data_IF_000109923806
#
_entry.id   IF_000109923806
#
_cell.length_a   1.000
_cell.length_b   1.000
_cell.length_c   1.000
_cell.angle_alpha   90.00
_cell.angle_beta   90.00
_cell.angle_gamma   90.00
#
_symmetry.space_group_name_H-M   'P 1'
#
loop_
_entity.id
_entity.type
_entity.pdbx_description
1 polymer ?
#
# COMPACT_ATOMS: atom_id res chain seq x y z
N UNK A 1 1.25 15.10 16.51
CA UNK A 1 -0.20 14.65 16.78
C UNK A 1 -0.71 14.00 15.23
N UNK A 2 -0.43 12.75 14.89
CA UNK A 2 -0.39 12.47 13.12
C UNK A 2 -2.24 11.46 13.73
N UNK A 3 -3.11 11.92 13.24
CA UNK A 3 -4.34 10.75 13.84
C UNK A 3 -3.97 10.01 12.56
N UNK A 4 -4.34 8.37 12.46
CA UNK A 4 -3.87 7.61 11.69
C UNK A 4 -5.06 7.28 10.57
N UNK A 5 -5.96 8.29 10.90
CA UNK A 5 -7.19 8.02 10.34
C UNK A 5 -7.37 8.22 8.82
N UNK A 6 -6.67 9.34 8.41
CA UNK A 6 -6.48 9.67 6.83
C UNK A 6 -5.46 9.95 6.49
N UNK A 7 -4.65 9.14 6.25
CA UNK A 7 -2.78 9.67 5.56
C UNK A 7 -3.50 10.13 3.98
N UNK A 8 -3.46 11.69 3.87
CA UNK A 8 -3.63 10.92 2.01
C UNK A 8 -2.44 10.45 1.13
N UNK A 9 -1.23 10.39 1.66
CA UNK A 9 -0.68 9.38 0.50
C UNK A 9 -0.83 8.11 0.81
N UNK A 10 -1.22 7.39 1.71
CA UNK A 10 -1.62 6.19 1.48
C UNK A 10 -3.02 5.76 0.74
N UNK A 11 -4.23 7.19 1.13
CA UNK A 11 -5.03 6.91 -0.03
C UNK A 11 -5.03 7.13 -1.32
N UNK A 12 -4.13 7.71 -2.09
CA UNK A 12 -3.52 7.76 -2.88
C UNK A 12 -2.60 6.67 -3.40
N UNK A 13 -2.16 6.32 -2.46
CA UNK A 13 -1.60 4.66 -2.77
C UNK A 13 -2.77 3.59 -3.51
N UNK A 14 -3.96 3.73 -2.66
CA UNK A 14 -5.15 3.19 -2.54
C UNK A 14 -5.88 3.35 -3.84
N UNK A 15 -5.70 4.52 -4.56
CA UNK A 15 -6.35 4.89 -5.82
C UNK A 15 -5.37 3.93 -6.58
N UNK A 16 -4.00 4.26 -6.83
CA UNK A 16 -3.61 3.48 -7.48
C UNK A 16 -3.42 2.27 -7.60
N UNK A 17 -3.18 1.45 -6.27
CA UNK A 17 -3.40 -0.32 -6.32
C UNK A 17 -5.03 0.05 -7.54
N UNK A 18 -6.04 0.44 -7.08
CA UNK A 18 -7.58 0.25 -7.52
C UNK A 18 -7.42 0.02 -9.23
N UNK A 19 -6.25 1.32 -9.62
CA UNK A 19 -6.27 1.99 -10.81
C UNK A 19 -5.60 0.89 -12.18
N UNK A 20 -4.56 0.39 -11.61
CA UNK A 20 -3.60 -0.44 -12.19
C UNK A 20 -4.23 -2.07 -12.05
N UNK A 21 -4.80 -2.88 -11.24
CA UNK A 21 -5.42 -4.01 -11.24
C UNK A 21 -6.99 -3.87 -11.31
N UNK A 22 -7.94 -2.64 -11.36
CA UNK A 22 -9.55 -2.43 -11.40
C UNK A 22 -10.20 -3.43 -10.11
N UNK A 23 -9.05 -3.56 -8.84
CA UNK A 23 -9.34 -4.23 -7.64
C UNK A 23 -10.07 -3.01 -6.69
N UNK A 24 -10.93 -3.27 -6.21
CA UNK A 24 -12.12 -3.06 -5.41
C UNK A 24 -11.69 -3.47 -4.19
N UNK A 25 -10.58 -1.89 -3.39
CA UNK A 25 -10.52 -2.18 -1.76
C UNK A 25 -11.29 -1.99 -0.71
N UNK A 26 -12.59 -1.19 -1.57
CA UNK A 26 -13.71 -0.59 -0.53
C UNK A 26 -14.42 -1.72 0.41
N UNK A 27 -13.87 -3.29 0.69
CA UNK A 27 -14.18 -4.01 1.62
C UNK A 27 -12.96 -4.76 2.47
N UNK A 28 -11.67 -3.86 2.57
CA UNK A 28 -10.75 -4.34 3.50
C UNK A 28 -10.46 -3.28 4.35
N UNK A 29 -10.15 -3.55 5.40
CA UNK A 29 -10.23 -2.44 6.37
C UNK A 29 -8.86 -1.50 6.35
N UNK A 30 -9.03 -0.36 6.22
CA UNK A 30 -7.67 0.58 6.67
C UNK A 30 -6.72 0.27 6.77
N UNK A 31 -6.66 -0.21 8.18
CA UNK A 31 -6.34 -0.16 9.05
C UNK A 31 -5.16 -1.82 8.89
N UNK A 32 -5.55 -2.78 8.20
CA UNK A 32 -5.31 -3.90 7.87
C UNK A 32 -4.11 -3.45 6.77
N UNK A 33 -4.59 -3.33 5.93
CA UNK A 33 -3.70 -2.86 4.43
C UNK A 33 -2.34 -1.63 5.00
N UNK A 34 -2.65 -1.31 5.59
CA UNK A 34 -1.65 0.38 6.17
C UNK A 34 -0.62 -0.26 6.88
N UNK A 35 -0.93 -1.67 7.70
CA UNK A 35 -0.60 -1.78 8.69
C UNK A 35 0.63 -3.11 7.79
N UNK A 36 0.40 -3.52 6.58
CA UNK A 36 1.05 -4.63 5.43
C UNK A 36 2.32 -3.75 4.93
N UNK A 37 1.49 -2.47 4.45
CA UNK A 37 2.22 -1.10 3.44
C UNK A 37 3.39 -0.89 4.59
N UNK A 38 3.38 -0.33 5.65
CA UNK A 38 4.38 -0.11 6.93
C UNK A 38 5.06 -1.25 7.03
N UNK A 39 4.78 -2.35 7.46
CA UNK A 39 5.96 -3.80 7.48
C UNK A 39 6.72 -4.00 5.55
N UNK A 40 5.87 -3.74 4.67
CA UNK A 40 7.10 -3.70 3.90
C UNK A 40 7.85 -2.21 3.31
N UNK A 41 7.44 -1.39 3.53
CA UNK A 41 8.27 -0.28 3.49
C UNK A 41 9.32 -0.35 4.96
N UNK A 42 9.04 -0.76 6.03
CA UNK A 42 10.34 -1.12 6.92
C UNK A 42 11.06 -1.69 6.37
N UNK A 43 10.81 -3.04 4.78
CA UNK A 43 11.81 -3.84 4.44
C UNK A 43 13.00 -3.13 3.62
N UNK A 44 12.10 -1.86 3.03
CA UNK A 44 12.90 -0.86 2.25
C UNK A 44 13.24 0.30 2.21
N UNK A 45 13.77 0.34 3.95
CA UNK A 45 13.68 1.15 4.45
C UNK A 45 13.21 2.50 4.11
N UNK A 46 11.93 2.69 4.07
CA UNK A 46 10.88 3.82 3.32
C UNK A 46 10.30 4.64 4.96
N UNK A 47 10.06 5.60 4.70
CA UNK A 47 9.56 5.68 5.58
C UNK A 47 8.36 7.03 5.42
N UNK A 48 7.78 6.84 3.97
CA UNK A 48 7.06 7.63 3.60
C UNK A 48 5.88 6.91 2.35
N UNK A 49 4.55 7.29 2.57
CA UNK A 49 4.12 6.30 1.72
C UNK A 49 4.10 7.39 0.27
N UNK A 50 4.12 8.31 -0.08
CA UNK A 50 4.80 8.79 -0.92
C UNK A 50 5.84 8.56 -1.81
N UNK A 51 7.34 8.49 -1.03
CA UNK A 51 8.41 7.67 -1.68
C UNK A 51 8.21 6.50 -1.72
N UNK A 52 7.17 5.63 -1.61
CA UNK A 52 6.89 4.18 -1.49
C UNK A 52 5.73 4.39 -2.69
N UNK A 53 5.51 5.37 -3.05
CA UNK A 53 4.48 4.99 -4.35
C UNK A 53 5.57 5.40 -5.71
N UNK A 54 6.22 6.27 -5.51
CA UNK A 54 7.00 6.84 -6.58
C UNK A 54 8.16 5.66 -7.04
N UNK A 55 8.30 4.68 -6.01
CA UNK A 55 8.70 3.48 -5.83
C UNK A 55 7.70 1.89 -7.05
N UNK A 56 6.83 2.53 -6.53
CA UNK A 56 6.07 1.63 -7.14
C UNK A 56 5.73 1.59 -8.55
N UNK A 57 5.44 3.02 -9.36
CA UNK A 57 5.78 3.55 -10.02
C UNK A 57 6.81 3.36 -11.32
N UNK A 58 7.84 3.26 -10.38
CA UNK A 58 9.34 2.93 -11.06
C UNK A 58 9.77 1.41 -11.35
N UNK A 59 9.29 0.94 -9.91
CA UNK A 59 9.16 -0.75 -10.18
C UNK A 59 7.91 -1.41 -9.71
N UNK A 60 7.53 -2.28 -11.44
CA UNK A 60 6.21 -3.20 -11.28
C UNK A 60 6.24 -4.55 -10.37
N UNK A 61 7.69 -5.19 -10.63
CA UNK A 61 7.92 -6.06 -9.62
C UNK A 61 7.29 -5.93 -7.90
N UNK A 62 7.58 -4.90 -7.68
CA UNK A 62 7.79 -4.27 -6.41
C UNK A 62 6.24 -4.55 -5.94
N UNK A 63 5.59 -3.24 -7.14
CA UNK A 63 4.03 -3.33 -7.06
C UNK A 63 3.26 -4.87 -6.70
N UNK A 64 3.35 -5.38 -7.59
CA UNK A 64 2.99 -6.85 -7.60
C UNK A 64 3.30 -7.85 -6.91
N UNK A 65 4.31 -7.75 -6.10
CA UNK A 65 4.81 -8.13 -4.80
C UNK A 65 3.96 -7.49 -3.52
N UNK A 66 3.81 -6.82 -3.21
CA UNK A 66 2.83 -5.82 -2.79
C UNK A 66 1.20 -6.40 -2.46
N UNK A 67 1.12 -6.33 -4.24
CA UNK A 67 -0.39 -6.57 -4.26
C UNK A 67 -0.51 -8.09 -3.94
N UNK A 68 0.00 -8.84 -4.05
CA UNK A 68 0.17 -10.34 -3.51
C UNK A 68 0.04 -10.71 -2.46
N UNK A 69 1.16 -9.88 -1.47
CA UNK A 69 1.21 -9.81 -0.24
C UNK A 69 -0.05 -9.42 0.29
N UNK A 70 -0.91 -8.06 -0.27
CA UNK A 70 -2.51 -8.14 0.36
C UNK A 70 -2.90 -8.80 0.29
N UNK A 71 -3.13 -9.67 -1.29
CA UNK A 71 -4.36 -10.71 -1.62
C UNK A 71 -4.53 -12.17 -0.71
N UNK A 72 -3.21 -11.94 -0.61
CA UNK A 72 -2.61 -13.88 0.06
C UNK A 72 -3.54 -13.43 1.66
N UNK A 73 -4.85 -13.99 1.30
CA UNK A 73 -5.34 -14.22 3.02
C UNK A 73 -4.46 -15.48 3.28
N UNK A 74 -3.63 -15.25 4.60
CA UNK A 74 -3.65 -16.64 5.50
C UNK A 74 -1.76 -16.08 5.84
N UNK A 75 -1.66 -16.31 7.00
CA UNK A 75 -1.43 -17.57 8.23
C UNK A 75 -2.71 -18.09 8.71
#
# INVERSE_FOLDING_TARGET
>A
MTSPEKDPEFENLLVYLRQSRGFDFTGYKRSTLMRRVCKRMQSLSVENFGDYLDYLEVDPEEFNYLFNTILIRGC
#
